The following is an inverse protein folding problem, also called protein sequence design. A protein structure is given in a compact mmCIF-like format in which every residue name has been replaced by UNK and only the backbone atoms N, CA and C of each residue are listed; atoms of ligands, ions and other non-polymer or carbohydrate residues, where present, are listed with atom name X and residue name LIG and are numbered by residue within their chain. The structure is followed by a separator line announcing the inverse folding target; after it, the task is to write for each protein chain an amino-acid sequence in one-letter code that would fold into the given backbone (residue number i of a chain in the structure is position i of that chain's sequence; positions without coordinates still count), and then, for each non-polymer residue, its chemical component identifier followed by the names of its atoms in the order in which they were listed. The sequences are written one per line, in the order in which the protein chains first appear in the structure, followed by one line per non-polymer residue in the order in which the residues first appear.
data_IF_034881467523
#
_entry.id   IF_034881467523
#
_cell.length_a   1.000
_cell.length_b   1.000
_cell.length_c   1.000
_cell.angle_alpha   90.00
_cell.angle_beta   90.00
_cell.angle_gamma   90.00
#
_symmetry.space_group_name_H-M   'P 1'
#
loop_
_entity.id
_entity.type
_entity.pdbx_description
1 polymer ?
#
# COMPACT_ATOMS: atom_id res chain seq x y z
N UNK A 1 -16.02 5.48 -29.75
CA UNK A 1 -17.89 5.64 -30.25
C UNK A 1 -18.42 4.88 -31.40
N UNK A 2 -17.38 3.61 -32.15
CA UNK A 2 -18.12 2.63 -32.71
C UNK A 2 -17.56 1.37 -32.18
N UNK A 3 -17.89 1.29 -31.16
CA UNK A 3 -17.94 -0.24 -30.52
C UNK A 3 -19.19 -0.58 -30.19
N UNK A 4 -20.07 0.59 -29.89
CA UNK A 4 -21.68 0.13 -29.77
C UNK A 4 -22.03 -0.28 -30.71
N UNK A 5 -22.13 0.20 -31.90
CA UNK A 5 -22.74 -0.75 -33.48
C UNK A 5 -22.47 -1.74 -33.68
N UNK A 6 -21.20 -1.88 -33.31
CA UNK A 6 -19.96 -3.15 -33.87
C UNK A 6 -20.46 -4.26 -33.26
N UNK A 7 -20.80 -4.07 -31.79
CA UNK A 7 -21.48 -5.04 -30.91
C UNK A 7 -22.65 -5.49 -30.88
N UNK A 8 -23.54 -4.08 -31.55
CA UNK A 8 -24.98 -4.98 -32.18
C UNK A 8 -25.21 -6.30 -33.23
N UNK A 9 -24.38 -5.55 -33.82
CA UNK A 9 -24.15 -6.05 -34.95
C UNK A 9 -23.67 -7.80 -35.06
N UNK A 10 -22.94 -8.08 -33.61
CA UNK A 10 -22.68 -9.00 -33.65
C UNK A 10 -23.39 -9.76 -32.94
N UNK A 11 -24.24 -9.08 -31.90
CA UNK A 11 -25.72 -9.60 -31.45
C UNK A 11 -26.50 -10.29 -32.13
N UNK A 12 -26.87 -9.90 -33.26
CA UNK A 12 -27.91 -9.78 -34.13
C UNK A 12 -27.39 -11.36 -34.99
N UNK A 13 -25.85 -11.42 -35.30
CA UNK A 13 -25.39 -12.63 -36.02
C UNK A 13 -25.04 -13.84 -35.30
N UNK A 14 -25.52 -13.88 -33.57
CA UNK A 14 -25.11 -14.53 -32.43
C UNK A 14 -23.69 -14.64 -32.01
N UNK A 15 -22.99 -14.03 -32.52
CA UNK A 15 -21.72 -13.63 -32.19
C UNK A 15 -21.02 -13.13 -30.82
N UNK A 16 -22.29 -12.44 -30.56
CA UNK A 16 -22.19 -11.67 -28.91
C UNK A 16 -23.31 -12.05 -28.37
N UNK A 17 -23.33 -12.12 -26.75
CA UNK A 17 -23.78 -12.19 -25.58
C UNK A 17 -24.53 -10.36 -25.40
N UNK A 18 -26.03 -10.35 -25.85
CA UNK A 18 -26.68 -9.75 -25.20
C UNK A 18 -26.41 -8.71 -23.70
N UNK A 19 -25.85 -9.92 -22.55
CA UNK A 19 -24.93 -9.50 -21.62
C UNK A 19 -24.20 -8.32 -21.34
N UNK A 20 -23.92 -7.68 -21.00
CA UNK A 20 -22.80 -6.56 -21.07
C UNK A 20 -21.94 -7.24 -19.80
N UNK A 21 -20.73 -7.88 -20.14
CA UNK A 21 -19.98 -8.22 -19.01
C UNK A 21 -19.44 -6.80 -18.73
N UNK A 22 -18.96 -7.04 -17.33
CA UNK A 22 -18.30 -5.92 -16.59
C UNK A 22 -16.67 -6.03 -16.47
N UNK A 23 -16.27 -5.12 -17.56
CA UNK A 23 -14.68 -5.23 -17.70
C UNK A 23 -14.66 -3.24 -16.75
N UNK A 24 -13.39 -4.13 -15.98
CA UNK A 24 -12.92 -2.72 -15.50
C UNK A 24 -11.75 -2.45 -16.33
N UNK A 25 -12.11 -1.27 -17.27
CA UNK A 25 -10.96 -1.18 -18.36
C UNK A 25 -10.37 0.42 -17.58
N UNK A 26 -9.70 0.11 -17.09
CA UNK A 26 -8.56 0.87 -16.52
C UNK A 26 -8.28 2.12 -17.91
N UNK A 27 -9.47 3.28 -17.95
CA UNK A 27 -8.87 4.33 -19.13
C UNK A 27 -7.39 4.18 -19.49
N UNK A 28 -7.44 4.26 -20.95
CA UNK A 28 -5.96 3.74 -21.64
C UNK A 28 -5.38 5.03 -21.30
N UNK A 29 -6.10 6.43 -20.96
CA UNK A 29 -5.45 7.30 -20.45
C UNK A 29 -5.26 7.36 -19.52
N UNK A 30 -5.51 6.86 -17.96
CA UNK A 30 -4.54 6.69 -16.96
C UNK A 30 -3.49 5.46 -16.98
N UNK A 31 -3.47 4.54 -17.88
CA UNK A 31 -2.55 3.48 -17.92
C UNK A 31 -1.30 4.31 -18.65
N UNK A 32 -1.79 5.19 -19.57
CA UNK A 32 -0.56 6.16 -20.15
C UNK A 32 0.16 7.15 -19.31
N UNK A 33 -0.90 7.57 -18.24
CA UNK A 33 -0.20 8.77 -17.44
C UNK A 33 0.72 8.15 -16.71
N UNK A 34 0.66 6.58 -16.23
CA UNK A 34 1.18 5.74 -15.22
C UNK A 34 2.86 5.38 -15.58
N UNK A 35 3.02 5.87 -16.90
CA UNK A 35 4.11 5.45 -17.36
C UNK A 35 4.77 6.60 -18.11
N UNK A 36 3.65 7.58 -18.23
CA UNK A 36 4.66 9.20 -18.51
C UNK A 36 5.62 9.93 -18.06
N UNK A 37 7.03 10.39 -18.89
CA UNK A 37 7.47 11.08 -18.22
C UNK A 37 7.07 12.41 -17.95
N UNK A 38 6.33 13.22 -18.45
CA UNK A 38 5.41 14.39 -17.96
C UNK A 38 4.70 14.16 -17.05
N UNK A 39 4.31 13.15 -16.63
CA UNK A 39 3.39 13.14 -14.92
C UNK A 39 4.68 13.33 -13.80
N UNK A 40 5.77 12.22 -14.35
CA UNK A 40 6.66 12.73 -13.11
C UNK A 40 7.32 14.07 -13.27
N UNK A 41 7.44 14.61 -14.15
CA UNK A 41 8.52 15.95 -14.24
C UNK A 41 6.94 16.75 -13.33
N UNK A 42 5.91 16.99 -13.85
CA UNK A 42 4.74 17.47 -13.04
C UNK A 42 5.12 17.06 -11.17
N UNK A 43 4.83 15.67 -10.99
CA UNK A 43 5.12 15.60 -9.42
C UNK A 43 6.20 15.97 -9.33
N UNK A 44 7.82 16.39 -9.83
CA UNK A 44 8.92 16.94 -9.09
C UNK A 44 8.84 18.21 -9.33
N UNK A 45 7.92 19.54 -9.93
CA UNK A 45 7.74 20.58 -10.47
C UNK A 45 7.06 20.66 -9.15
N UNK A 46 5.60 19.73 -8.36
CA UNK A 46 4.79 20.23 -7.88
C UNK A 46 5.87 19.82 -6.57
N UNK A 47 6.86 19.08 -6.54
CA UNK A 47 7.35 19.10 -4.99
C UNK A 47 8.36 19.73 -4.97
N UNK A 48 8.92 20.45 -5.72
CA UNK A 48 9.85 21.43 -5.58
C UNK A 48 9.32 23.02 -5.47
N UNK A 49 7.91 22.97 -6.18
CA UNK A 49 6.92 24.04 -5.59
C UNK A 49 6.08 24.00 -3.83
N UNK A 50 6.40 23.12 -3.66
CA UNK A 50 5.93 22.49 -2.27
C UNK A 50 7.51 22.63 -1.26
N UNK A 51 7.91 22.45 -1.39
CA UNK A 51 9.33 22.74 -0.97
C UNK A 51 9.95 24.48 -0.51
N UNK A 52 9.62 25.21 -2.08
CA UNK A 52 9.42 26.40 -2.35
C UNK A 52 8.32 27.29 -1.09
N UNK A 53 7.62 26.61 -1.16
CA UNK A 53 6.07 27.32 -0.04
C UNK A 53 6.84 26.90 1.10
N UNK A 54 7.19 25.79 1.75
CA UNK A 54 7.98 25.65 2.90
C UNK A 54 9.15 26.68 3.73
N UNK A 55 9.47 26.47 2.44
CA UNK A 55 11.18 27.74 2.92
C UNK A 55 11.10 29.32 3.19
N UNK A 56 10.02 29.52 2.08
CA UNK A 56 9.76 30.89 1.81
C UNK A 56 8.55 31.49 2.56
N UNK A 57 7.88 30.14 3.38
CA UNK A 57 6.98 30.67 4.19
C UNK A 57 7.34 31.21 5.79
N UNK A 58 7.60 32.41 6.21
CA UNK A 58 7.76 33.05 7.69
C UNK A 58 9.26 33.44 7.11
N UNK A 59 9.99 34.13 8.13
CA UNK A 59 11.02 34.82 8.45
C UNK A 59 12.42 33.70 8.48
N UNK A 60 13.06 33.31 7.81
CA UNK A 60 14.09 32.45 7.61
C UNK A 60 15.34 33.37 7.42
N UNK A 61 16.34 33.14 7.97
CA UNK A 61 17.84 34.46 8.24
C UNK A 61 18.40 33.84 6.81
N UNK A 62 18.32 32.79 6.28
CA UNK A 62 19.12 32.44 4.92
C UNK A 62 18.31 31.69 3.64
N UNK A 63 16.81 32.05 3.12
CA UNK A 63 15.61 30.88 2.61
C UNK A 63 16.23 30.36 1.24
N UNK A 64 17.02 31.53 0.41
CA UNK A 64 17.53 30.93 -0.74
C UNK A 64 18.39 29.68 -0.52
N UNK A 65 19.43 30.05 0.29
CA UNK A 65 20.19 29.02 0.51
C UNK A 65 19.83 27.89 1.14
N UNK A 66 19.07 27.87 1.88
CA UNK A 66 17.91 26.40 1.82
C UNK A 66 17.28 25.87 1.04
N UNK A 67 16.73 26.67 0.25
CA UNK A 67 15.98 26.32 -1.07
C UNK A 67 16.74 25.57 -2.00
N UNK A 68 18.22 25.83 -2.06
CA UNK A 68 18.96 25.28 -3.24
C UNK A 68 19.47 24.16 -2.43
N UNK A 69 19.64 23.88 -1.61
CA UNK A 69 20.06 22.90 -0.48
C UNK A 69 19.27 21.54 -0.80
N UNK A 70 17.58 22.54 -0.58
CA UNK A 70 16.49 21.70 -0.75
C UNK A 70 16.47 20.95 -1.93
N UNK A 71 16.69 21.13 -3.38
CA UNK A 71 16.84 21.09 -4.28
C UNK A 71 18.19 20.13 -4.95
N UNK A 72 19.19 20.62 -4.15
CA UNK A 72 20.56 19.45 -4.28
C UNK A 72 19.82 18.43 -3.71
N UNK A 73 19.19 17.84 -2.94
CA UNK A 73 18.63 16.84 -2.12
C UNK A 73 17.57 16.09 -3.04
N UNK A 74 16.91 17.54 -3.46
CA UNK A 74 16.10 16.50 -4.56
C UNK A 74 16.55 15.52 -5.98
N UNK A 75 17.31 16.51 -6.42
CA UNK A 75 18.30 15.92 -7.62
C UNK A 75 18.44 14.44 -7.14
N UNK A 76 19.47 14.44 -5.76
CA UNK A 76 19.82 12.95 -5.38
C UNK A 76 19.12 11.86 -5.24
N UNK A 77 17.84 12.49 -4.45
CA UNK A 77 16.67 11.43 -4.15
C UNK A 77 15.91 10.81 -5.43
N UNK A 78 15.87 11.87 -6.26
CA UNK A 78 15.19 11.46 -8.05
C UNK A 78 16.32 10.45 -8.15
N UNK A 79 17.80 10.83 -8.41
CA UNK A 79 18.92 9.36 -8.68
C UNK A 79 19.00 8.39 -8.00
N UNK A 80 19.13 8.62 -6.88
CA UNK A 80 18.71 6.97 -5.69
C UNK A 80 17.35 6.69 -6.11
N UNK A 81 16.16 6.83 -6.41
CA UNK A 81 14.87 6.37 -6.52
C UNK A 81 15.49 5.55 -7.83
N UNK A 82 15.81 6.23 -9.20
CA UNK A 82 15.94 5.96 -10.41
C UNK A 82 16.62 4.57 -10.25
N UNK A 83 18.30 4.60 -9.55
CA UNK A 83 19.14 3.61 -9.53
C UNK A 83 18.92 2.18 -8.55
N UNK A 84 18.10 2.60 -7.48
CA UNK A 84 17.89 1.81 -6.57
C UNK A 84 16.58 0.92 -6.77
N UNK A 85 15.40 1.30 -7.42
CA UNK A 85 14.12 1.46 -7.42
C UNK A 85 13.31 1.36 -8.62
N UNK A 86 14.08 0.61 -9.75
CA UNK A 86 13.61 1.26 -11.23
C UNK A 86 12.17 0.71 -11.14
N UNK A 87 11.59 -0.46 -11.01
CA UNK A 87 10.12 -0.68 -11.19
C UNK A 87 9.10 -0.23 -10.06
N UNK A 88 9.93 1.11 -9.04
CA UNK A 88 9.06 2.17 -8.21
C UNK A 88 8.92 3.16 -9.31
N UNK A 89 10.14 3.43 -9.72
CA UNK A 89 10.22 4.84 -10.12
C UNK A 89 9.41 4.27 -11.89
N UNK A 90 9.55 3.42 -12.65
CA UNK A 90 8.70 3.46 -13.61
C UNK A 90 7.24 4.03 -13.54
N UNK A 91 6.54 3.85 -12.25
CA UNK A 91 4.93 4.08 -11.72
C UNK A 91 4.90 5.30 -11.52
N UNK A 92 4.56 6.27 -11.88
CA UNK A 92 3.75 7.62 -11.79
C UNK A 92 3.43 7.52 -10.62
N UNK A 93 1.98 6.71 -10.52
CA UNK A 93 1.71 6.87 -8.62
C UNK A 93 2.47 6.65 -7.01
N UNK A 94 3.27 5.08 -8.04
CA UNK A 94 4.71 4.84 -6.64
C UNK A 94 4.83 6.17 -6.58
N UNK A 95 5.49 7.06 -7.42
CA UNK A 95 6.56 8.17 -7.25
C UNK A 95 5.78 9.37 -6.79
N UNK A 96 4.37 9.72 -7.36
CA UNK A 96 3.44 10.58 -6.35
C UNK A 96 3.04 10.04 -5.09
N UNK A 97 2.77 8.28 -4.59
CA UNK A 97 3.17 8.17 -3.36
C UNK A 97 4.13 8.62 -2.38
N UNK A 98 5.10 8.56 -2.97
CA UNK A 98 6.81 8.71 -2.35
C UNK A 98 6.92 9.91 -1.83
N UNK A 99 6.49 10.99 -2.36
CA UNK A 99 7.16 12.40 -2.62
C UNK A 99 5.67 12.81 -2.40
N UNK A 100 4.90 12.81 -2.51
CA UNK A 100 3.73 12.89 -1.74
C UNK A 100 3.25 12.89 -0.13
N UNK A 101 3.58 11.62 0.39
CA UNK A 101 3.75 11.28 1.72
C UNK A 101 5.05 12.05 2.17
N UNK A 102 6.26 12.31 1.82
CA UNK A 102 7.76 13.14 1.99
C UNK A 102 6.83 14.49 2.29
N UNK A 103 5.97 15.14 1.36
CA UNK A 103 5.71 16.42 1.58
C UNK A 103 4.60 16.65 2.68
N UNK A 104 3.72 15.80 2.50
CA UNK A 104 2.87 15.85 4.10
C UNK A 104 3.70 16.15 4.76
N UNK A 105 4.64 15.30 5.52
CA UNK A 105 5.02 14.96 7.09
C UNK A 105 5.96 16.17 6.91
N UNK A 106 6.68 17.20 5.95
CA UNK A 106 7.56 18.30 5.98
C UNK A 106 6.29 19.72 6.20
N UNK A 107 5.49 19.17 5.83
CA UNK A 107 4.29 20.60 5.52
C UNK A 107 3.36 20.39 6.99
N UNK A 108 3.33 19.24 7.70
CA UNK A 108 2.78 19.09 9.39
C UNK A 108 3.76 19.31 9.82
N UNK A 109 5.09 18.84 9.67
CA UNK A 109 5.81 19.38 10.68
C UNK A 109 6.25 20.97 10.75
N UNK A 110 6.14 21.73 9.39
CA UNK A 110 6.45 23.43 9.31
C UNK A 110 4.97 24.17 10.33
N UNK A 111 4.00 23.66 9.98
CA UNK A 111 2.75 23.96 10.62
C UNK A 111 3.03 23.66 12.35
N UNK A 112 3.38 22.79 12.57
CA UNK A 112 3.47 22.31 13.94
C UNK A 112 4.54 23.54 14.56
N UNK A 113 5.83 23.58 13.89
CA UNK A 113 6.82 24.94 14.70
C UNK A 113 6.22 25.83 14.01
N UNK A 114 5.26 26.53 13.20
CA UNK A 114 5.04 27.81 13.01
C UNK A 114 3.41 27.77 14.39
N UNK A 115 2.59 26.53 14.40
CA UNK A 115 1.44 26.69 15.51
C UNK A 115 2.30 27.10 16.92
N UNK A 116 3.68 26.29 17.51
CA UNK A 116 3.90 26.46 18.38
C UNK A 116 4.52 28.21 18.61
N UNK A 117 5.01 28.44 17.70
CA UNK A 117 5.94 29.22 17.70
C UNK A 117 5.14 30.92 16.91
N UNK A 118 3.85 30.43 17.06
CA UNK A 118 2.70 32.14 17.13
C UNK A 118 2.50 32.23 18.35
N UNK A 119 2.14 31.55 19.44
CA UNK A 119 1.89 32.23 21.04
C UNK A 119 0.76 32.00 20.60
N UNK A 120 -0.32 31.37 19.83
CA UNK A 120 -1.67 31.72 19.91
C UNK A 120 -2.96 30.78 20.82
N UNK A 121 -1.39 29.59 20.91
CA UNK A 121 -2.28 28.26 21.75
C UNK A 121 -1.19 28.65 22.92
N UNK A 122 -1.98 28.90 24.44
CA UNK A 122 -1.03 28.87 25.46
C UNK A 122 -0.77 27.77 26.22
N UNK A 123 -0.96 26.52 25.52
CA UNK A 123 -0.55 24.47 25.81
C UNK A 123 0.49 24.86 25.27
N UNK A 124 0.93 24.72 23.65
CA UNK A 124 1.89 24.99 22.60
C UNK A 124 3.14 26.17 22.88
N UNK A 125 4.17 25.44 24.22
CA UNK A 125 5.26 26.26 23.90
C UNK A 125 6.22 26.22 22.31
N UNK A 126 7.16 26.82 22.67
CA UNK A 126 7.98 26.46 21.14
C UNK A 126 9.60 25.12 21.34
N UNK A 127 9.02 24.81 22.85
CA UNK A 127 10.19 23.73 22.97
C UNK A 127 9.09 22.49 22.97
N UNK A 128 8.05 22.40 22.69
CA UNK A 128 7.43 21.27 22.35
C UNK A 128 7.15 21.02 20.89
N UNK A 129 7.65 22.06 19.99
CA UNK A 129 7.20 21.47 18.30
C UNK A 129 8.45 19.95 18.08
N UNK A 130 9.26 19.95 19.34
CA UNK A 130 10.28 19.13 18.73
C UNK A 130 9.83 17.60 19.18
N UNK A 131 8.99 17.41 20.13
CA UNK A 131 8.13 16.65 20.91
C UNK A 131 7.58 16.13 20.31
N UNK A 132 6.40 16.68 19.82
CA UNK A 132 4.92 16.60 18.76
C UNK A 132 5.47 16.35 16.96
N UNK A 133 6.88 16.41 16.78
CA UNK A 133 6.83 16.47 15.23
C UNK A 133 6.80 15.05 15.12
N UNK A 134 6.51 14.62 13.63
CA UNK A 134 5.54 13.12 13.54
C UNK A 134 7.02 12.19 12.44
N UNK A 135 8.23 12.51 13.48
CA UNK A 135 9.37 12.03 12.78
C UNK A 135 9.20 10.98 11.56
N UNK A 136 8.28 9.55 11.99
CA UNK A 136 8.59 8.38 11.63
C UNK A 136 7.34 8.24 10.37
N UNK A 137 6.45 9.23 10.56
CA UNK A 137 5.24 9.31 9.38
C UNK A 137 6.04 8.41 8.12
N UNK A 138 5.91 9.36 7.26
CA UNK A 138 6.86 8.84 5.82
C UNK A 138 7.49 7.66 5.81
N UNK A 139 8.82 7.65 6.85
CA UNK A 139 9.10 5.75 7.09
C UNK A 139 8.16 5.02 6.98
N UNK A 140 7.23 5.56 8.20
CA UNK A 140 6.33 4.43 8.44
C UNK A 140 5.41 3.74 7.36
N UNK A 141 4.69 4.93 6.66
CA UNK A 141 3.95 4.56 5.02
C UNK A 141 3.94 3.78 4.85
N UNK A 142 5.92 4.20 4.06
CA UNK A 142 6.58 3.79 3.04
C UNK A 142 6.65 2.66 2.89
N UNK A 143 7.21 2.41 4.60
CA UNK A 143 7.66 1.00 4.79
C UNK A 143 6.42 0.05 4.60
N UNK A 144 5.50 0.16 5.31
CA UNK A 144 4.16 -1.06 5.13
C UNK A 144 4.08 -0.69 3.56
N UNK A 145 3.65 0.24 2.83
CA UNK A 145 2.98 -0.25 1.83
C UNK A 145 3.72 -0.38 0.58
N UNK A 146 5.26 -0.25 0.18
CA UNK A 146 6.19 0.16 -0.56
C UNK A 146 7.44 -1.20 -0.17
N UNK A 147 7.62 -1.23 1.10
CA UNK A 147 8.53 -2.15 1.90
C UNK A 147 9.59 -1.39 2.32
N UNK A 148 10.48 -2.38 3.30
CA UNK A 148 11.76 -1.95 3.52
C UNK A 148 12.77 -0.56 3.16
N UNK A 149 13.02 -0.82 1.60
CA UNK A 149 13.58 0.31 1.03
C UNK A 149 13.18 1.41 0.89
N UNK A 150 11.91 1.74 0.56
CA UNK A 150 11.17 2.82 0.64
C UNK A 150 10.92 3.41 1.74
N UNK A 151 11.21 2.81 2.50
CA UNK A 151 11.10 3.36 4.32
C UNK A 151 12.10 3.98 4.45
N UNK A 152 13.59 3.07 4.16
CA UNK A 152 14.72 3.86 4.67
C UNK A 152 15.40 5.08 4.18
N UNK A 153 14.76 5.21 2.17
CA UNK A 153 14.52 6.18 1.40
C UNK A 153 14.05 6.98 1.65
N UNK A 154 12.68 6.71 2.64
CA UNK A 154 11.98 8.60 3.34
C UNK A 154 12.33 8.59 4.48
N UNK A 155 13.10 7.84 5.51
CA UNK A 155 13.68 8.33 6.61
C UNK A 155 15.52 9.07 6.30
N UNK A 156 15.68 8.62 5.07
CA UNK A 156 17.13 9.70 4.97
C UNK A 156 16.74 10.94 4.41
N UNK A 157 15.85 10.46 3.03
CA UNK A 157 15.57 11.95 2.67
C UNK A 157 14.57 13.14 3.83
N UNK A 158 13.77 12.38 4.51
CA UNK A 158 12.95 13.47 5.10
C UNK A 158 13.56 14.18 6.38
N UNK A 159 14.56 13.42 6.65
CA UNK A 159 15.48 13.82 7.52
C UNK A 159 16.52 14.89 6.97
N UNK A 160 17.50 14.77 5.73
CA UNK A 160 17.90 15.89 5.44
C UNK A 160 16.97 16.74 5.24
N UNK A 161 15.90 16.76 4.59
CA UNK A 161 14.85 18.08 4.39
C UNK A 161 14.51 18.95 5.69
N UNK A 162 13.98 18.07 6.18
CA UNK A 162 13.37 18.61 8.10
C UNK A 162 14.39 19.23 8.61
N UNK A 163 16.02 18.64 8.44
CA UNK A 163 16.86 20.08 9.16
C UNK A 163 17.77 21.32 8.63
N UNK A 164 16.92 21.47 7.12
CA UNK A 164 17.17 22.26 6.03
C UNK A 164 16.03 23.26 6.09
N UNK A 165 14.80 22.70 6.33
CA UNK A 165 13.68 24.06 5.78
C UNK A 165 13.39 25.09 7.15
N UNK A 166 13.33 24.26 8.57
CA UNK A 166 12.78 25.09 9.44
C UNK A 166 13.60 25.95 10.13
N UNK A 167 15.32 26.60 9.52
CA UNK A 167 16.23 27.20 10.19
C UNK A 167 17.12 27.11 10.20
N UNK A 168 18.21 27.55 10.32
CA UNK A 168 19.79 27.16 10.52
C UNK A 168 19.87 25.76 10.57
N UNK A 169 20.51 24.75 9.74
CA UNK A 169 20.52 23.55 10.12
C UNK A 169 20.95 23.03 11.06
N UNK A 170 19.55 21.90 11.35
CA UNK A 170 19.61 21.84 13.12
C UNK A 170 19.92 20.06 13.00
N UNK A 171 21.31 19.95 13.61
CA UNK A 171 21.37 18.59 13.64
C UNK A 171 20.63 17.95 14.57
N UNK A 172 20.48 18.45 15.91
CA UNK A 172 19.29 17.80 17.08
C UNK A 172 17.79 17.26 16.15
N UNK A 173 17.48 18.13 15.00
CA UNK A 173 16.08 17.26 13.81
C UNK A 173 16.73 16.04 12.93
N UNK A 174 17.99 16.55 12.69
CA UNK A 174 18.13 15.14 11.49
C UNK A 174 18.28 13.91 12.61
N UNK A 175 18.92 14.18 13.63
CA UNK A 175 19.31 12.47 14.39
C UNK A 175 18.16 12.48 14.84
N UNK A 176 17.19 13.24 15.45
CA UNK A 176 16.09 12.79 15.53
C UNK A 176 15.05 11.71 14.72
N UNK A 177 15.01 12.82 13.41
CA UNK A 177 14.25 12.35 12.47
C UNK A 177 14.99 11.18 11.34
N UNK A 178 16.34 10.29 11.57
CA UNK A 178 16.93 10.04 11.12
C UNK A 178 16.71 8.67 12.47
N UNK A 179 16.77 8.68 13.26
CA UNK A 179 17.12 7.37 14.14
C UNK A 179 15.48 6.88 14.37
N UNK A 180 14.28 7.99 14.18
CA UNK A 180 13.33 7.79 14.83
C UNK A 180 12.59 6.79 13.53
N UNK A 181 13.01 7.09 12.07
CA UNK A 181 12.50 6.97 10.89
C UNK A 181 13.03 5.65 10.75
N UNK A 182 14.26 5.57 11.12
CA UNK A 182 15.13 3.86 10.99
C UNK A 182 14.17 2.79 11.92
N UNK A 183 14.09 3.77 13.23
CA UNK A 183 13.21 2.62 14.11
C UNK A 183 12.11 2.10 13.41
N UNK A 184 11.06 2.89 12.69
CA UNK A 184 9.94 2.80 12.92
C UNK A 184 10.14 2.05 10.91
N UNK A 185 10.72 1.75 10.11
CA UNK A 185 11.67 0.72 9.18
C UNK A 185 11.61 -0.24 10.00
N UNK A 186 12.58 -0.66 10.67
CA UNK A 186 13.29 -1.85 11.17
C UNK A 186 12.04 -2.94 11.95
N UNK A 187 11.43 -2.15 12.85
CA UNK A 187 9.86 -2.74 13.22
C UNK A 187 8.65 -2.96 12.10
N UNK A 188 8.58 -2.77 11.14
CA UNK A 188 8.01 -2.61 10.28
C UNK A 188 7.69 -3.69 9.22
N UNK A 189 9.21 -4.28 9.58
CA UNK A 189 9.76 -5.15 8.32
C UNK A 189 8.80 -6.26 7.60
N UNK A 190 7.72 -6.44 8.96
CA UNK A 190 6.94 -7.99 8.83
C UNK A 190 6.03 -7.75 9.41
N UNK A 191 5.36 -6.49 9.37
CA UNK A 191 3.50 -6.20 10.18
C UNK A 191 2.91 -6.74 9.03
N UNK A 192 2.03 -8.05 9.95
CA UNK A 192 0.86 -8.48 9.39
C UNK A 192 -0.11 -8.36 10.22
N UNK A 193 -0.12 -7.48 11.73
CA UNK A 193 -1.45 -6.97 12.63
C UNK A 193 -1.23 -5.33 12.50
N UNK A 194 -2.37 -5.21 13.17
CA UNK A 194 -2.07 -3.66 13.15
C UNK A 194 -1.74 -3.44 14.99
N UNK A 195 -1.96 -4.09 15.75
CA UNK A 195 -0.91 -4.03 17.13
C UNK A 195 0.33 -4.30 16.87
N UNK A 196 0.58 -4.99 15.61
CA UNK A 196 2.33 -4.69 15.61
C UNK A 196 2.99 -3.26 15.14
N UNK A 197 1.92 -2.70 14.52
CA UNK A 197 2.10 -1.09 14.33
C UNK A 197 1.95 -0.03 15.41
N UNK A 198 1.21 -0.53 15.78
CA UNK A 198 1.36 0.44 17.51
C UNK A 198 2.29 -0.01 17.93
N UNK A 199 2.99 -1.24 17.94
CA UNK A 199 4.29 -1.50 19.15
C UNK A 199 5.51 -0.70 18.07
N UNK A 200 4.90 -0.62 16.96
CA UNK A 200 6.45 0.02 16.65
C UNK A 200 6.32 1.37 16.50
N UNK A 201 5.23 2.48 16.90
CA UNK A 201 4.63 3.46 17.43
C UNK A 201 5.41 3.19 18.93
N UNK A 202 5.15 2.79 19.84
CA UNK A 202 5.88 2.82 20.96
C UNK A 202 7.36 3.02 21.12
N UNK A 203 7.95 2.03 20.62
CA UNK A 203 9.79 1.99 20.24
C UNK A 203 10.13 3.30 19.73
N UNK A 204 9.45 3.91 18.30
CA UNK A 204 9.65 5.13 17.73
C UNK A 204 9.42 6.48 18.96
N UNK A 205 8.18 6.12 19.58
CA UNK A 205 8.25 7.26 20.69
C UNK A 205 9.05 7.31 21.92
N UNK A 206 9.57 5.81 22.08
CA UNK A 206 10.89 5.99 22.89
C UNK A 206 12.14 6.13 22.58
N UNK A 207 12.53 6.41 21.25
CA UNK A 207 13.45 6.58 20.68
C UNK A 207 13.62 8.34 20.95
N UNK A 208 12.51 8.57 20.61
CA UNK A 208 12.53 9.90 20.10
C UNK A 208 12.51 10.69 21.58
N UNK A 209 11.77 9.75 22.88
CA UNK A 209 11.94 10.37 23.85
C UNK A 209 13.64 10.33 24.32
N UNK A 210 14.22 9.34 24.49
CA UNK A 210 16.11 9.14 24.38
C UNK A 210 16.87 10.36 24.07
N UNK A 211 16.51 10.56 22.44
CA UNK A 211 16.96 12.00 21.54
C UNK A 211 16.86 12.99 22.18
N UNK A 212 15.32 13.16 22.59
CA UNK A 212 15.04 14.48 23.44
C UNK A 212 15.34 14.72 24.92
N UNK A 213 15.92 13.71 25.52
CA UNK A 213 16.92 13.92 26.71
C UNK A 213 18.08 13.56 26.27
N UNK A 214 18.54 13.69 25.60
CA UNK A 214 19.87 13.68 25.40
C UNK A 214 20.45 15.17 24.73
N UNK A 215 19.42 15.67 24.06
CA UNK A 215 19.38 17.15 23.29
C UNK A 215 18.85 18.31 24.15
N UNK A 216 18.32 17.92 25.63
CA UNK A 216 18.07 18.38 26.52
C UNK A 216 16.50 19.16 26.11
N UNK A 217 15.85 18.80 25.22
CA UNK A 217 14.55 18.99 25.16
C UNK A 217 13.16 18.69 26.06
N UNK A 218 13.92 17.76 26.84
CA UNK A 218 13.15 17.43 28.08
C UNK A 218 13.58 18.11 29.21
N UNK A 219 13.13 19.03 30.29
CA UNK A 219 13.46 20.07 31.01
C UNK A 219 14.64 19.89 31.83
N UNK A 220 15.31 21.28 32.06
CA UNK A 220 16.83 20.23 32.82
C UNK A 220 16.25 19.55 34.14
N UNK A 221 17.22 18.24 33.66
CA UNK A 221 17.34 17.25 34.75
C UNK A 221 18.24 17.97 35.69
N UNK A 222 18.07 18.93 37.11
CA UNK A 222 19.32 18.93 38.38
C UNK A 222 19.30 17.43 38.87
N UNK A 223 20.19 17.29 39.13
CA UNK A 223 20.79 15.75 39.58
C UNK A 223 21.22 16.31 41.17
N UNK A 224 21.64 17.62 40.86
CA UNK A 224 22.14 17.70 42.70
C UNK A 224 21.10 18.75 43.57
N UNK A 225 19.83 19.03 42.76
CA UNK A 225 18.97 19.53 43.81
C UNK A 225 17.73 19.22 43.24
N UNK A 226 17.06 17.84 42.98
CA UNK A 226 15.98 16.98 42.33
C UNK A 226 15.03 17.69 43.08
N UNK A 227 14.59 18.80 43.95
CA UNK A 227 13.83 19.63 44.19
C UNK A 227 13.11 20.57 43.48
N UNK A 228 14.11 21.03 42.53
CA UNK A 228 13.88 22.62 41.43
C UNK A 228 13.76 21.76 40.54
N UNK A 229 13.10 20.37 40.05
CA UNK A 229 12.77 19.90 39.12
C UNK A 229 11.37 20.00 38.69
N UNK A 230 10.87 20.70 37.19
CA UNK A 230 9.15 20.78 37.26
C UNK A 230 9.07 19.25 36.96
N UNK A 231 9.17 18.21 37.70
CA UNK A 231 8.53 16.71 37.25
C UNK A 231 7.09 16.71 36.71
N UNK A 232 6.10 17.77 37.12
CA UNK A 232 5.04 18.07 35.93
C UNK A 232 5.16 18.50 34.09
N UNK A 233 5.71 19.21 34.25
CA UNK A 233 6.81 19.16 32.80
C UNK A 233 7.67 18.31 32.57
N UNK A 234 8.46 17.60 33.19
CA UNK A 234 8.77 16.42 32.61
C UNK A 234 8.04 15.36 32.65
N UNK A 235 7.46 15.54 33.37
CA UNK A 235 6.22 14.13 32.90
C UNK A 235 5.33 13.95 31.75
N UNK A 236 5.02 15.45 31.07
CA UNK A 236 4.57 16.21 30.02
C UNK A 236 5.15 16.03 29.04
N UNK A 237 6.22 16.03 28.86
CA UNK A 237 7.27 16.45 27.77
C UNK A 237 7.52 14.90 27.54
N UNK A 238 7.55 14.17 28.51
CA UNK A 238 8.06 12.52 28.48
C UNK A 238 6.72 11.50 27.60
N UNK A 239 5.82 12.25 27.61
CA UNK A 239 4.05 11.62 27.37
C UNK A 239 4.12 12.11 26.15
N UNK A 240 4.27 13.23 25.95
CA UNK A 240 4.05 14.07 24.12
C UNK A 240 5.79 12.86 23.24
N UNK A 241 6.67 13.03 23.90
CA UNK A 241 7.64 12.26 23.28
C UNK A 241 7.22 10.91 22.63
N UNK A 242 6.51 9.89 23.70
CA UNK A 242 6.06 8.93 23.98
C UNK A 242 4.85 9.12 22.81
N UNK A 243 4.07 9.66 23.50
CA UNK A 243 2.64 9.12 22.44
C UNK A 243 2.67 10.16 21.27
N UNK A 244 3.24 10.92 20.63
CA UNK A 244 3.83 10.95 19.23
C UNK A 244 4.19 9.91 18.32
N UNK A 245 5.01 8.86 19.37
CA UNK A 245 4.70 7.78 18.48
C UNK A 245 3.84 6.73 17.84
N UNK A 246 2.94 6.62 19.31
CA UNK A 246 1.98 6.09 19.12
C UNK A 246 0.71 6.53 18.30
N UNK A 247 0.53 7.96 18.34
CA UNK A 247 -0.45 8.91 17.36
C UNK A 247 -0.24 8.34 16.16
N UNK A 248 1.46 8.96 15.98
CA UNK A 248 2.33 8.51 14.40
C UNK A 248 1.16 7.26 13.76
N UNK A 249 1.77 6.13 14.70
CA UNK A 249 1.34 4.83 14.12
C UNK A 249 -0.15 4.72 13.80
N UNK A 250 -0.85 5.04 15.11
CA UNK A 250 -2.43 5.03 15.03
C UNK A 250 -3.02 5.84 13.65
N UNK A 251 -2.29 7.09 13.29
CA UNK A 251 -2.90 7.94 12.18
C UNK A 251 -2.55 6.96 11.00
N UNK A 252 -1.38 6.37 10.54
CA UNK A 252 -0.75 5.54 9.98
C UNK A 252 -2.19 4.17 9.66
N UNK A 253 -2.41 3.36 10.65
CA UNK A 253 -3.26 2.66 10.75
C UNK A 253 -4.43 2.67 10.34
N UNK A 254 -4.89 4.23 10.59
CA UNK A 254 -5.92 5.04 9.95
C UNK A 254 -5.95 5.06 8.30
N UNK A 255 -4.80 5.90 7.75
CA UNK A 255 -4.76 5.87 6.94
C UNK A 255 -4.28 5.34 5.45
N UNK A 256 -3.67 3.77 6.22
CA UNK A 256 -3.35 2.93 5.26
C UNK A 256 -4.59 2.52 4.51
N UNK A 257 -6.11 2.21 4.23
CA UNK A 257 -7.15 1.43 3.43
C UNK A 257 -7.37 2.43 2.66
N UNK A 258 -7.09 4.06 2.72
CA UNK A 258 -7.31 5.28 1.99
C UNK A 258 -6.20 5.28 0.92
N UNK A 259 -5.13 4.61 1.38
CA UNK A 259 -3.48 5.16 0.84
C UNK A 259 -3.74 4.15 -0.31
N UNK A 260 -3.87 2.45 -0.10
CA UNK A 260 -4.25 1.27 -0.19
C UNK A 260 -5.00 1.37 -1.66
N UNK A 261 -6.35 1.88 -1.38
CA UNK A 261 -7.48 2.31 -2.25
C UNK A 261 -6.75 3.58 -3.50
N UNK A 262 -6.38 4.41 -2.66
CA UNK A 262 -5.96 5.78 -3.82
C UNK A 262 -4.72 5.08 -4.40
N UNK A 263 -3.80 4.26 -4.24
CA UNK A 263 -2.54 3.90 -5.14
C UNK A 263 -2.51 2.45 -5.38
N UNK A 264 -3.75 1.83 -5.26
CA UNK A 264 -4.20 0.20 -5.65
C UNK A 264 -2.79 -0.54 -4.66
N UNK A 265 -2.52 -0.55 -3.63
CA UNK A 265 -1.17 -1.43 -3.44
C UNK A 265 -2.31 -2.24 -1.89
N UNK A 266 -1.71 -2.64 -1.73
CA UNK A 266 -2.54 -4.07 -1.18
C UNK A 266 -1.17 -4.60 -0.01
N UNK A 267 -1.29 -3.97 1.46
CA UNK A 267 -0.40 -4.25 2.15
C UNK A 267 -0.86 -5.96 3.02
N UNK A 268 0.02 -6.50 3.66
CA UNK A 268 0.44 -8.08 4.24
C UNK A 268 -0.83 -7.68 5.34
N UNK A 269 -1.08 -6.49 6.14
CA UNK A 269 -2.22 -6.33 6.99
C UNK A 269 -3.61 -6.78 6.13
N UNK A 270 -3.82 -6.10 5.20
CA UNK A 270 -5.09 -6.21 4.28
C UNK A 270 -5.35 -7.69 3.58
N UNK A 271 -3.87 -7.95 3.26
CA UNK A 271 -4.21 -9.87 2.98
C UNK A 271 -4.47 -10.67 3.68
N UNK A 272 -4.52 -10.36 5.04
CA UNK A 272 -4.80 -11.01 5.69
C UNK A 272 -5.99 -10.98 6.48
N UNK A 273 -6.38 -9.69 5.99
CA UNK A 273 -7.91 -9.40 6.39
C UNK A 273 -9.08 -10.11 5.69
N UNK A 274 -8.00 -9.92 4.29
CA UNK A 274 -9.18 -10.72 2.78
C UNK A 274 -8.66 -12.29 3.09
N UNK A 275 -8.00 -12.85 3.87
CA UNK A 275 -8.15 -14.58 4.33
C UNK A 275 -9.35 -14.62 5.21
N UNK A 276 -10.01 -14.28 5.37
CA UNK A 276 -11.40 -14.67 6.06
C UNK A 276 -12.42 -15.01 5.28
N UNK A 277 -11.86 -16.76 5.39
CA UNK A 277 -13.65 -16.98 4.35
C UNK A 277 -14.93 -17.50 4.57
N UNK A 278 -15.22 -16.56 5.89
CA UNK A 278 -16.62 -15.82 5.52
C UNK A 278 -17.24 -15.13 4.44
N UNK A 279 -16.14 -14.64 4.05
CA UNK A 279 -16.67 -14.29 2.60
C UNK A 279 -17.89 -14.83 1.52
N UNK A 280 -18.78 -13.82 1.07
CA UNK A 280 -20.19 -14.08 0.75
C UNK A 280 -19.98 -14.96 -0.53
N UNK A 281 -19.21 -14.79 -1.70
CA UNK A 281 -18.62 -15.94 -2.57
C UNK A 281 -17.76 -17.34 -2.10
N UNK A 282 -17.30 -17.56 -0.86
CA UNK A 282 -16.43 -18.67 -0.32
C UNK A 282 -17.95 -19.10 0.22
N UNK A 283 -18.30 -18.51 1.10
CA UNK A 283 -19.83 -19.46 1.60
C UNK A 283 -20.88 -19.75 0.28
N UNK A 284 -20.86 -19.24 -0.19
CA UNK A 284 -21.78 -20.18 -1.50
C UNK A 284 -20.65 -21.15 -2.17
N UNK A 285 -19.70 -20.91 -2.56
CA UNK A 285 -18.77 -21.88 -2.78
C UNK A 285 -19.04 -23.17 -2.01
N UNK A 286 -18.86 -23.13 -0.43
CA UNK A 286 -19.11 -24.07 0.22
C UNK A 286 -20.23 -25.17 0.29
N UNK A 287 -21.47 -24.38 -0.51
CA UNK A 287 -23.01 -24.87 -0.32
C UNK A 287 -23.51 -25.38 -2.06
N UNK A 288 -22.59 -24.51 -2.99
CA UNK A 288 -22.73 -24.57 -4.29
C UNK A 288 -21.83 -25.32 -4.89
N UNK A 289 -20.74 -25.49 -4.51
CA UNK A 289 -19.47 -26.10 -5.24
C UNK A 289 -18.46 -26.53 -4.32
N UNK A 290 -18.85 -27.66 -3.43
CA UNK A 290 -18.24 -27.95 -2.13
C UNK A 290 -16.95 -28.75 -2.67
N UNK A 291 -16.66 -29.26 -3.93
CA UNK A 291 -15.32 -30.07 -4.31
C UNK A 291 -14.34 -28.57 -4.67
N UNK A 292 -15.03 -27.83 -5.71
CA UNK A 292 -14.25 -26.55 -6.23
C UNK A 292 -13.92 -25.98 -4.75
N UNK A 293 -14.87 -25.82 -4.09
CA UNK A 293 -14.01 -25.11 -2.27
C UNK A 293 -13.31 -25.80 -1.73
N UNK A 294 -13.17 -27.33 -1.39
CA UNK A 294 -11.96 -28.26 -1.08
C UNK A 294 -10.86 -28.60 -1.89
N UNK A 295 -10.75 -28.12 -3.03
CA UNK A 295 -9.57 -27.58 -4.13
C UNK A 295 -9.00 -26.76 -3.97
N UNK A 296 -9.67 -25.74 -3.80
CA UNK A 296 -9.07 -23.98 -3.65
C UNK A 296 -8.32 -23.90 -2.63
N UNK A 297 -8.95 -25.04 -1.31
CA UNK A 297 -8.38 -24.79 -0.01
C UNK A 297 -7.16 -25.85 -0.48
N UNK A 298 -6.87 -26.75 -1.11
CA UNK A 298 -5.66 -27.80 -1.14
C UNK A 298 -4.59 -26.64 -1.80
N UNK A 299 -5.14 -25.92 -3.07
CA UNK A 299 -3.96 -25.15 -3.68
C UNK A 299 -3.93 -24.03 -3.03
N UNK A 300 -4.57 -23.26 -2.41
CA UNK A 300 -4.07 -22.57 -1.59
C UNK A 300 -2.96 -22.83 -0.79
N UNK A 301 -2.86 -24.09 0.43
CA UNK A 301 -1.74 -24.41 0.86
C UNK A 301 -0.36 -24.94 0.27
N UNK A 302 -0.52 -25.35 -0.95
CA UNK A 302 0.88 -25.56 -1.88
C UNK A 302 0.99 -24.44 -2.39
N UNK A 303 0.29 -23.38 -3.14
CA UNK A 303 0.87 -21.83 -3.73
C UNK A 303 1.19 -21.21 -2.21
N UNK A 304 0.83 -21.30 -0.98
CA UNK A 304 1.30 -20.64 -0.31
C UNK A 304 2.74 -21.22 0.48
N UNK A 305 3.09 -22.74 0.18
CA UNK A 305 4.52 -22.95 0.89
C UNK A 305 5.40 -22.60 -0.15
N UNK A 306 4.86 -23.15 -1.86
CA UNK A 306 5.72 -22.41 -3.23
C UNK A 306 6.11 -21.17 -2.75
N UNK A 307 5.12 -20.19 -2.75
CA UNK A 307 5.63 -18.67 -2.48
C UNK A 307 7.01 -18.64 -1.45
N UNK A 308 6.47 -19.10 -0.14
CA UNK A 308 7.50 -19.14 0.85
C UNK A 308 8.81 -19.43 0.86
N UNK A 309 8.59 -20.57 0.15
CA UNK A 309 10.00 -21.17 0.06
C UNK A 309 11.38 -20.41 -0.91
N UNK A 310 10.39 -19.56 -2.23
CA UNK A 310 11.14 -18.81 -2.80
C UNK A 310 10.94 -16.97 -2.47
N UNK A 311 10.57 -16.81 -1.02
CA UNK A 311 10.29 -15.49 -0.86
C UNK A 311 9.41 -14.95 -1.50
N UNK A 312 8.56 -15.17 -2.23
CA UNK A 312 7.38 -14.52 -2.92
C UNK A 312 6.14 -13.98 -2.19
N UNK A 313 5.33 -13.51 -2.07
CA UNK A 313 4.48 -12.89 -1.21
C UNK A 313 3.56 -14.40 -1.03
N UNK A 314 3.97 -15.13 -0.03
CA UNK A 314 2.61 -16.31 0.26
C UNK A 314 1.29 -15.86 0.87
N UNK A 315 1.08 -15.06 1.08
CA UNK A 315 -0.02 -14.61 1.62
C UNK A 315 -1.06 -14.43 0.93
N UNK A 316 -0.50 -13.61 -0.15
CA UNK A 316 -1.64 -13.17 -1.37
C UNK A 316 -1.71 -14.20 -2.15
N UNK A 317 -0.78 -15.52 -2.28
CA UNK A 317 -0.98 -16.03 -3.31
C UNK A 317 -2.23 -17.33 -2.09
N UNK A 318 -1.94 -17.23 -1.17
CA UNK A 318 -2.86 -18.50 -0.13
C UNK A 318 -4.43 -17.51 -0.50
N UNK A 319 -4.75 -16.47 -0.44
CA UNK A 319 -5.70 -15.71 -0.36
C UNK A 319 -6.18 -15.72 -1.66
N UNK A 320 -5.48 -15.62 -2.89
CA UNK A 320 -6.00 -15.59 -4.33
C UNK A 320 -6.39 -16.96 -4.47
N UNK A 321 -5.61 -17.90 -4.13
CA UNK A 321 -6.18 -19.33 -4.04
C UNK A 321 -7.69 -19.70 -3.78
N UNK A 322 -8.21 -18.76 -3.16
CA UNK A 322 -9.12 -18.98 -2.14
C UNK A 322 -10.42 -18.71 -3.30
N UNK A 323 -9.97 -18.10 -4.49
CA UNK A 323 -11.37 -17.18 -5.12
C UNK A 323 -10.69 -17.66 -6.68
N UNK A 324 -9.46 -18.13 -7.06
CA UNK A 324 -9.07 -18.33 -8.34
C UNK A 324 -10.08 -19.33 -9.67
N UNK A 325 -11.26 -20.22 -8.44
CA UNK A 325 -12.19 -20.95 -9.68
C UNK A 325 -13.58 -20.43 -9.30
N UNK A 326 -13.57 -19.48 -8.81
CA UNK A 326 -15.25 -18.68 -8.41
C UNK A 326 -16.15 -18.66 -9.25
N UNK A 327 -15.36 -18.42 -10.57
CA UNK A 327 -15.98 -18.96 -11.72
C UNK A 327 -17.24 -20.27 -11.61
N UNK A 328 -16.27 -21.40 -11.16
CA UNK A 328 -17.12 -22.51 -11.66
C UNK A 328 -18.87 -22.83 -10.64
N UNK A 329 -18.88 -21.48 -9.49
CA UNK A 329 -20.55 -21.16 -9.39
C UNK A 329 -21.41 -21.03 -10.26
N UNK A 330 -21.04 -20.78 -11.32
CA UNK A 330 -21.96 -20.96 -12.49
C UNK A 330 -22.73 -21.44 -13.24
N UNK A 331 -22.08 -22.96 -13.10
CA UNK A 331 -22.12 -24.04 -13.29
C UNK A 331 -21.44 -25.25 -12.68
N UNK A 332 -21.61 -25.64 -11.42
CA UNK A 332 -20.91 -26.24 -10.67
C UNK A 332 -20.76 -28.04 -11.25
N UNK A 333 -21.76 -28.65 -11.76
CA UNK A 333 -22.19 -29.93 -11.84
C UNK A 333 -21.39 -30.11 -13.36
N UNK A 334 -20.88 -28.97 -13.92
CA UNK A 334 -19.85 -29.19 -15.00
C UNK A 334 -18.17 -29.40 -14.72
N UNK A 335 -17.98 -29.57 -13.41
CA UNK A 335 -16.82 -29.76 -13.31
C UNK A 335 -16.84 -30.68 -12.24
N UNK A 336 -15.51 -31.86 -12.70
CA UNK A 336 -15.34 -33.16 -11.95
C UNK A 336 -15.51 -33.05 -10.76
N UNK A 337 -14.89 -32.07 -9.57
CA UNK A 337 -14.81 -32.29 -8.26
C UNK A 337 -16.39 -31.93 -7.89
N UNK A 338 -17.03 -31.86 -8.72
CA UNK A 338 -18.19 -31.59 -7.88
C UNK A 338 -19.64 -32.31 -8.84
N UNK A 339 -19.07 -33.14 -9.47
CA UNK A 339 -20.09 -34.12 -9.86
C UNK A 339 -20.70 -35.66 -9.46
N UNK A 340 -21.51 -35.32 -9.38
CA UNK A 340 -22.00 -37.01 -9.08
C UNK A 340 -21.57 -37.80 -9.78
N UNK A 341 -21.42 -39.04 -9.46
CA UNK A 341 -20.92 -40.36 -9.74
C UNK A 341 -21.80 -40.99 -10.77
N UNK A 342 -23.42 -40.48 -11.27
CA UNK A 342 -24.49 -40.99 -11.64
C UNK A 342 -24.03 -41.00 -13.01
N UNK A 343 -23.47 -39.42 -13.63
CA UNK A 343 -24.05 -39.10 -14.75
C UNK A 343 -23.05 -37.77 -15.00
N UNK A 344 -22.00 -37.86 -16.18
CA UNK A 344 -21.02 -36.36 -16.65
C UNK A 344 -21.59 -36.27 -17.50
N UNK A 345 -22.46 -34.93 -17.53
CA UNK A 345 -22.78 -34.15 -18.25
C UNK A 345 -22.30 -33.52 -19.36
N UNK A 346 -20.74 -33.81 -19.43
CA UNK A 346 -20.44 -33.66 -20.97
C UNK A 346 -20.67 -34.88 -21.83
N UNK A 347 -20.76 -35.63 -21.55
CA UNK A 347 -20.91 -37.25 -22.31
C UNK A 347 -21.98 -36.94 -23.71
N UNK A 348 -23.19 -36.12 -23.00
CA UNK A 348 -24.28 -35.38 -24.21
C UNK A 348 -23.53 -34.02 -24.77
N UNK A 349 -22.76 -33.44 -24.88
CA UNK A 349 -22.16 -32.26 -25.12
C UNK A 349 -21.15 -32.80 -26.36
N UNK A 350 -20.96 -31.91 -27.30
CA UNK A 350 -19.99 -31.90 -28.17
C UNK A 350 -18.73 -31.40 -27.65
N UNK A 351 -17.21 -31.91 -27.99
CA UNK A 351 -16.38 -31.77 -27.23
C UNK A 351 -16.05 -30.16 -27.22
N UNK A 352 -16.24 -29.46 -28.26
CA UNK A 352 -16.21 -28.02 -28.38
C UNK A 352 -17.08 -27.21 -27.63
N UNK A 353 -18.24 -27.63 -27.29
CA UNK A 353 -19.30 -26.96 -26.64
C UNK A 353 -19.13 -27.16 -24.57
N UNK A 354 -18.25 -28.34 -24.61
CA UNK A 354 -17.44 -28.65 -23.20
C UNK A 354 -16.37 -27.53 -22.92
N UNK A 355 -15.48 -27.78 -23.70
CA UNK A 355 -14.37 -27.02 -23.56
C UNK A 355 -14.73 -25.65 -23.53
N UNK A 356 -15.99 -25.01 -23.95
CA UNK A 356 -16.47 -23.99 -23.79
C UNK A 356 -17.10 -22.81 -22.52
N UNK A 357 -17.80 -24.34 -22.07
CA UNK A 357 -18.13 -24.38 -20.56
C UNK A 357 -16.65 -24.13 -19.86
N UNK A 358 -15.95 -25.29 -20.15
CA UNK A 358 -14.76 -25.00 -18.94
C UNK A 358 -13.87 -23.63 -18.84
N UNK A 359 -14.03 -23.03 -20.46
CA UNK A 359 -13.17 -22.10 -20.67
C UNK A 359 -14.04 -20.81 -19.73
N UNK A 360 -14.92 -20.79 -20.12
CA UNK A 360 -16.13 -19.91 -19.51
C UNK A 360 -15.71 -19.47 -17.77
N UNK A 361 -15.72 -20.37 -16.97
CA UNK A 361 -15.34 -20.02 -15.56
C UNK A 361 -14.35 -18.93 -15.28
N UNK A 362 -13.48 -19.28 -16.28
CA UNK A 362 -12.55 -17.85 -16.10
C UNK A 362 -13.17 -16.48 -16.30
N UNK A 363 -13.66 -16.43 -16.91
CA UNK A 363 -14.66 -15.17 -17.50
C UNK A 363 -15.67 -14.66 -16.33
N UNK A 364 -16.81 -15.64 -16.08
CA UNK A 364 -17.44 -15.59 -14.79
C UNK A 364 -16.83 -15.67 -13.73
N UNK A 365 -15.77 -16.09 -13.37
CA UNK A 365 -15.07 -15.62 -12.28
C UNK A 365 -14.97 -14.18 -12.09
N UNK A 366 -13.86 -13.81 -12.87
CA UNK A 366 -13.74 -12.27 -13.00
C UNK A 366 -15.01 -11.08 -12.68
N UNK A 367 -16.11 -11.61 -13.77
CA UNK A 367 -17.84 -10.84 -13.93
C UNK A 367 -18.21 -10.93 -12.41
N UNK A 368 -18.07 -12.34 -11.32
CA UNK A 368 -18.39 -12.61 -10.06
C UNK A 368 -17.35 -11.48 -8.73
N UNK A 369 -16.12 -11.54 -9.37
CA UNK A 369 -14.91 -11.09 -8.67
C UNK A 369 -15.53 -9.45 -8.87
N UNK A 370 -15.83 -9.08 -10.08
CA UNK A 370 -16.26 -7.72 -9.95
C UNK A 370 -17.35 -6.93 -9.40
N UNK A 371 -18.25 -8.08 -9.43
CA UNK A 371 -19.69 -7.89 -8.42
C UNK A 371 -18.72 -7.83 -6.71
N UNK A 372 -18.57 -8.45 -6.50
CA UNK A 372 -18.24 -8.58 -4.80
C UNK A 372 -16.94 -7.53 -5.00
N UNK A 373 -16.52 -6.68 -5.66
CA UNK A 373 -15.72 -5.71 -5.45
C UNK A 373 -14.32 -5.92 -4.67
N UNK A 374 -13.72 -7.15 -5.51
CA UNK A 374 -12.64 -7.72 -4.95
C UNK A 374 -11.29 -7.03 -5.13
N UNK A 375 -10.52 -7.39 -4.75
CA UNK A 375 -8.96 -6.72 -5.06
C UNK A 375 -8.80 -6.87 -5.99
N UNK A 376 -7.85 -6.09 -7.20
CA UNK A 376 -7.55 -6.15 -8.50
C UNK A 376 -6.70 -7.53 -8.67
N UNK A 377 -6.22 -7.24 -7.86
CA UNK A 377 -4.75 -9.02 -7.45
C UNK A 377 -5.42 -9.88 -8.05
N UNK A 378 -6.71 -10.43 -7.47
CA UNK A 378 -7.31 -11.19 -7.15
C UNK A 378 -8.30 -11.49 -8.55
N UNK A 379 -8.76 -10.67 -9.14
CA UNK A 379 -9.05 -10.78 -10.15
C UNK A 379 -8.26 -10.72 -11.61
N UNK A 380 -7.22 -10.20 -11.28
CA UNK A 380 -6.22 -10.54 -12.51
C UNK A 380 -5.38 -12.23 -12.31
N UNK A 381 -5.21 -12.47 -11.10
CA UNK A 381 -5.23 -14.23 -10.80
C UNK A 381 -6.22 -15.08 -11.00
N UNK A 382 -7.50 -14.82 -11.12
CA UNK A 382 -8.76 -15.43 -11.82
C UNK A 382 -8.28 -15.43 -13.47
N UNK A 383 -8.44 -14.43 -14.14
CA UNK A 383 -7.53 -14.19 -15.32
C UNK A 383 -6.97 -14.88 -15.89
N UNK A 384 -5.59 -14.74 -14.86
CA UNK A 384 -4.08 -15.54 -15.59
C UNK A 384 -4.36 -17.11 -15.05
N UNK A 385 -5.18 -17.54 -13.92
CA UNK A 385 -4.24 -18.89 -13.84
C UNK A 385 -3.95 -19.71 -14.48
N UNK A 386 -5.07 -19.87 -15.72
CA UNK A 386 -4.58 -21.15 -16.82
C UNK A 386 -4.08 -20.67 -18.31
N UNK A 387 -3.57 -19.59 -18.09
CA UNK A 387 -2.81 -18.52 -19.13
C UNK A 387 -3.58 -18.75 -20.32
N UNK A 388 -3.15 -19.77 -21.16
CA UNK A 388 -3.64 -19.69 -22.89
C UNK A 388 -3.14 -21.22 -22.72
N UNK A 389 -3.38 -21.50 -22.04
CA UNK A 389 -3.17 -23.33 -21.82
C UNK A 389 -4.16 -24.03 -22.82
N UNK A 390 -4.11 -25.12 -23.46
CA UNK A 390 -5.38 -26.20 -24.45
C UNK A 390 -5.98 -26.73 -23.30
N UNK A 391 -7.07 -26.55 -23.34
CA UNK A 391 -7.93 -27.84 -22.88
C UNK A 391 -7.65 -29.16 -23.50
N UNK A 392 -6.90 -30.17 -23.31
CA UNK A 392 -6.55 -31.12 -23.72
C UNK A 392 -7.24 -32.09 -24.32
N UNK A 393 -8.12 -32.90 -23.05
CA UNK A 393 -9.21 -33.21 -23.19
C UNK A 393 -10.22 -33.55 -24.11
N UNK A 394 -10.70 -32.38 -24.50
CA UNK A 394 -12.13 -31.96 -25.20
C UNK A 394 -11.44 -31.65 -26.54
N UNK A 395 -9.77 -30.72 -26.76
CA UNK A 395 -9.37 -31.11 -27.91
C UNK A 395 -8.88 -32.77 -28.80
N UNK A 396 -8.56 -33.39 -27.91
CA UNK A 396 -8.33 -34.50 -28.02
C UNK A 396 -9.48 -35.59 -28.82
N UNK A 397 -10.47 -35.40 -28.35
CA UNK A 397 -11.95 -35.84 -28.77
C UNK A 397 -12.72 -35.10 -29.68
N UNK A 398 -12.19 -33.67 -29.90
CA UNK A 398 -12.70 -33.34 -31.28
C UNK A 398 -11.81 -33.87 -32.34
N UNK A 399 -10.69 -34.36 -32.05
CA UNK A 399 -10.06 -34.63 -33.09
C UNK A 399 -10.02 -35.97 -33.27
N UNK A 400 -11.25 -37.00 -32.41
CA UNK A 400 -11.62 -38.28 -32.65
C UNK A 400 -12.88 -38.27 -33.25
N UNK A 401 -13.54 -37.10 -33.83
CA UNK A 401 -15.12 -37.04 -34.25
C UNK A 401 -14.63 -36.22 -35.71
#
# INVERSE_FOLDING_TARGET
MFDFLKRGRLIRRGLASRKTRRRRTRSELMARLETAAFAKVLIYSAFAGGLAFLVFSGQQPEPTKNFVIALLVLATAITQLWINQPKSFERSSRVLLIFGVILLQLAVTKLLFVLCNSGSYRFLKPDMAWLITPYAFAPLVLSVLLGRHHGLYAAFFVSLWSSVLFGPIDAPLLITSLISGFTAVSLTLQVRRRSQLIRAGFWVGLAIWLLSLTFGLIGPINWFYPTANDWGMIGLQSALAIGNGILTATLVGGALPLLENLFQITTDISWLEASDLNHPLLRRMTIEAPGTYHHSLVVANLAEAAAGSIGANATLCRVCSYFHDVGKLVKPEYFTENMSFERNPHDDLAPTMSALIIIAHVKEGVDLALKHRLNQRIIDIIQEHHGTSLVRYFYQRALQQ
#
